data_IF_829845907119
#
_entry.id   IF_829845907119
#
_cell.length_a   1.000
_cell.length_b   1.000
_cell.length_c   1.000
_cell.angle_alpha   90.00
_cell.angle_beta   90.00
_cell.angle_gamma   90.00
#
_symmetry.space_group_name_H-M   'P 1'
#
loop_
_entity.id
_entity.type
_entity.pdbx_description
1 polymer ?
#
# COMPACT_ATOMS: atom_id res chain seq x y z
N UNK A 1 24.84 3.87 -12.55
CA UNK A 1 24.46 3.25 -10.99
C UNK A 1 22.69 2.97 -10.84
N UNK A 2 21.73 4.27 -11.22
CA UNK A 2 20.19 3.73 -11.13
C UNK A 2 19.78 2.75 -12.23
N UNK A 3 20.65 2.91 -13.50
CA UNK A 3 20.04 1.85 -14.43
C UNK A 3 20.53 0.48 -14.42
N UNK A 4 21.44 0.51 -13.75
CA UNK A 4 21.80 -1.24 -13.64
C UNK A 4 20.76 -1.64 -12.42
N UNK A 5 20.65 -1.27 -11.27
CA UNK A 5 19.89 -1.39 -10.42
C UNK A 5 18.24 -2.05 -11.11
N UNK A 6 17.85 -1.10 -11.95
CA UNK A 6 16.21 -1.72 -13.08
C UNK A 6 16.29 -2.56 -13.63
N UNK A 7 17.90 -2.52 -14.69
CA UNK A 7 18.12 -4.29 -15.31
C UNK A 7 17.71 -5.73 -14.11
N UNK A 8 18.99 -5.39 -13.12
CA UNK A 8 18.91 -6.24 -12.16
C UNK A 8 17.46 -6.88 -11.38
N UNK A 9 16.48 -5.70 -10.83
CA UNK A 9 15.00 -6.00 -10.48
C UNK A 9 14.49 -6.39 -11.47
N UNK A 10 14.45 -6.10 -12.78
CA UNK A 10 13.45 -6.43 -13.79
C UNK A 10 14.18 -8.26 -14.03
N UNK A 11 15.36 -8.59 -14.50
CA UNK A 11 16.14 -10.00 -14.33
C UNK A 11 16.11 -10.61 -12.69
N UNK A 12 15.68 -9.95 -12.13
CA UNK A 12 15.45 -11.03 -10.74
C UNK A 12 14.06 -11.28 -10.66
N UNK A 13 13.27 -10.38 -11.38
CA UNK A 13 11.62 -11.15 -11.37
C UNK A 13 11.55 -12.24 -12.43
N UNK A 14 12.41 -12.18 -13.42
CA UNK A 14 12.28 -13.30 -14.51
C UNK A 14 12.98 -14.54 -14.43
N UNK A 15 13.75 -14.58 -12.95
CA UNK A 15 13.98 -15.81 -12.51
C UNK A 15 13.52 -16.29 -11.21
N UNK A 16 12.33 -15.55 -10.98
CA UNK A 16 11.61 -16.19 -10.11
C UNK A 16 10.46 -17.18 -10.53
N UNK A 17 10.77 -19.02 -9.73
CA UNK A 17 9.89 -19.59 -10.17
C UNK A 17 8.13 -19.29 -9.26
N UNK A 18 7.32 -19.57 -9.92
CA UNK A 18 6.13 -18.56 -9.79
C UNK A 18 4.91 -19.70 -9.96
N UNK A 19 5.65 -20.97 -10.38
CA UNK A 19 5.04 -22.26 -10.72
C UNK A 19 3.96 -22.59 -9.58
N UNK A 20 2.73 -22.83 -9.63
CA UNK A 20 1.60 -23.23 -8.52
C UNK A 20 1.32 -22.02 -8.14
N UNK A 21 1.54 -20.53 -8.00
CA UNK A 21 1.19 -19.66 -7.10
C UNK A 21 0.72 -18.18 -8.06
N UNK A 22 -0.92 -18.74 -8.75
CA UNK A 22 -1.24 -17.98 -10.04
C UNK A 22 -1.11 -16.40 -9.39
N UNK A 23 -1.67 -16.01 -8.32
CA UNK A 23 -1.65 -14.62 -7.75
C UNK A 23 -0.09 -14.29 -7.53
N UNK A 24 0.76 -14.72 -7.50
CA UNK A 24 2.41 -14.22 -7.45
C UNK A 24 2.64 -14.00 -9.06
N UNK A 25 2.42 -15.01 -9.95
CA UNK A 25 2.59 -14.92 -11.14
C UNK A 25 1.65 -13.61 -11.88
N UNK A 26 0.71 -13.33 -12.02
CA UNK A 26 -0.05 -12.50 -12.07
C UNK A 26 0.40 -10.86 -11.16
N UNK A 27 1.11 -10.79 -10.46
CA UNK A 27 1.67 -9.35 -9.82
C UNK A 27 3.14 -9.31 -10.65
N UNK A 28 3.64 -10.38 -10.91
CA UNK A 28 5.04 -10.13 -11.85
C UNK A 28 4.63 -9.47 -13.29
N UNK A 29 3.69 -10.51 -13.79
CA UNK A 29 3.22 -9.75 -15.07
C UNK A 29 2.83 -8.23 -14.91
N UNK A 30 1.75 -8.50 -14.37
CA UNK A 30 1.26 -6.87 -13.84
C UNK A 30 2.28 -5.73 -13.89
N UNK A 31 3.29 -5.77 -12.67
CA UNK A 31 4.47 -5.07 -13.08
C UNK A 31 5.65 -5.02 -14.29
N UNK A 32 5.64 -6.24 -14.79
CA UNK A 32 6.28 -5.50 -16.09
C UNK A 32 5.71 -5.42 -17.05
N UNK A 33 3.83 -5.40 -17.25
CA UNK A 33 3.75 -4.38 -17.81
C UNK A 33 3.66 -3.11 -18.26
N UNK A 34 3.30 -2.80 -16.48
CA UNK A 34 3.03 -1.28 -16.43
C UNK A 34 5.22 -0.75 -16.20
N UNK A 35 6.15 -1.78 -16.31
CA UNK A 35 7.56 -1.25 -16.66
C UNK A 35 7.28 -0.90 -18.09
N UNK A 36 6.86 -1.88 -19.21
CA UNK A 36 7.51 -1.59 -20.75
C UNK A 36 6.39 -0.66 -21.48
N UNK A 37 5.38 -0.33 -20.47
CA UNK A 37 4.34 0.61 -20.53
C UNK A 37 5.20 2.35 -20.40
N UNK A 38 5.66 2.46 -19.09
CA UNK A 38 6.74 3.61 -18.95
C UNK A 38 7.53 3.54 -19.27
N UNK A 39 8.70 2.60 -20.11
CA UNK A 39 9.49 2.66 -20.65
C UNK A 39 9.35 3.53 -22.38
N UNK A 40 8.06 3.33 -22.67
CA UNK A 40 7.47 3.66 -24.18
C UNK A 40 6.73 5.35 -24.02
N UNK A 41 6.02 5.58 -22.66
CA UNK A 41 5.74 6.93 -22.77
C UNK A 41 6.66 7.64 -21.45
N UNK A 42 7.11 8.16 -21.61
CA UNK A 42 7.75 9.44 -20.96
C UNK A 42 8.07 9.50 -19.50
N UNK A 43 9.48 9.62 -19.41
CA UNK A 43 10.67 9.31 -18.32
C UNK A 43 9.73 10.08 -16.88
N UNK A 44 8.78 9.49 -16.20
CA UNK A 44 8.38 10.29 -14.97
C UNK A 44 9.02 9.42 -13.68
N UNK A 45 10.16 10.19 -13.68
CA UNK A 45 11.05 9.08 -12.31
C UNK A 45 10.35 8.65 -11.19
N UNK A 46 9.47 9.45 -10.94
CA UNK A 46 8.73 9.89 -9.45
C UNK A 46 7.63 8.09 -9.95
N UNK A 47 6.97 7.71 -11.00
CA UNK A 47 6.52 6.32 -11.47
C UNK A 47 7.28 5.21 -11.77
N UNK A 48 8.46 5.81 -12.15
CA UNK A 48 10.12 4.99 -11.82
C UNK A 48 10.47 4.39 -10.80
N UNK A 49 10.45 5.29 -10.13
CA UNK A 49 10.53 5.02 -8.47
C UNK A 49 9.35 3.96 -7.64
N UNK A 50 8.76 4.23 -7.91
CA UNK A 50 7.27 3.32 -7.60
C UNK A 50 7.79 2.37 -8.21
N UNK A 51 7.63 1.79 -9.26
CA UNK A 51 7.82 0.33 -9.78
C UNK A 51 8.88 -0.61 -9.69
N UNK A 52 9.86 0.39 -8.84
CA UNK A 52 11.38 -0.35 -8.56
C UNK A 52 11.11 -0.92 -6.99
N UNK A 53 10.56 0.34 -6.74
CA UNK A 53 9.88 -0.39 -5.31
C UNK A 53 8.77 -1.50 -5.20
N UNK A 54 8.23 -1.39 -6.17
CA UNK A 54 7.13 -2.57 -5.96
C UNK A 54 7.54 -3.84 -6.87
N UNK A 55 9.05 -3.87 -7.77
CA UNK A 55 9.33 -5.11 -7.79
C UNK A 55 10.39 -5.79 -6.51
N UNK A 56 11.10 -4.46 -6.02
CA UNK A 56 11.60 -5.26 -4.73
C UNK A 56 10.86 -5.68 -3.63
N UNK A 57 9.66 -5.12 -3.09
CA UNK A 57 8.64 -5.92 -2.42
C UNK A 57 8.30 -7.31 -2.78
N UNK A 58 7.75 -7.32 -3.75
CA UNK A 58 7.41 -8.63 -4.52
C UNK A 58 8.77 -9.54 -4.87
N UNK A 59 10.00 -8.84 -4.81
CA UNK A 59 11.03 -9.96 -4.70
C UNK A 59 11.39 -10.46 -3.69
N UNK A 60 10.91 -9.80 -2.07
CA UNK A 60 11.00 -9.72 -0.96
C UNK A 60 10.22 -10.72 -0.55
N UNK A 61 9.05 -10.73 -0.64
CA UNK A 61 7.89 -11.57 -0.83
C UNK A 61 7.77 -12.92 -0.92
N UNK A 62 8.59 -13.12 -2.12
CA UNK A 62 9.08 -14.22 -2.98
C UNK A 62 9.85 -14.78 -2.11
N UNK A 63 10.86 -14.46 -1.65
CA UNK A 63 11.86 -15.52 -1.02
C UNK A 63 11.96 -15.43 0.33
N UNK A 64 10.75 -14.60 0.99
CA UNK A 64 10.74 -14.83 2.46
C UNK A 64 9.22 -15.27 2.87
N UNK A 65 8.61 -15.63 1.89
CA UNK A 65 6.84 -15.73 1.95
C UNK A 65 6.14 -15.07 3.37
N UNK A 66 6.92 -13.72 3.53
CA UNK A 66 6.15 -12.94 4.82
C UNK A 66 5.84 -12.03 4.18
N UNK A 67 4.61 -11.19 4.39
CA UNK A 67 3.94 -10.20 4.09
C UNK A 67 4.60 -8.76 4.73
N UNK A 68 4.79 -9.72 6.07
CA UNK A 68 5.20 -8.16 6.83
C UNK A 68 6.62 -7.36 5.88
N UNK A 69 7.53 -8.40 5.75
CA UNK A 69 8.85 -8.21 5.38
C UNK A 69 8.74 -7.49 4.00
N UNK A 70 8.01 -7.80 3.05
CA UNK A 70 7.32 -7.10 1.75
C UNK A 70 6.94 -5.57 2.22
N UNK A 71 6.19 -5.26 3.09
CA UNK A 71 5.48 -4.14 3.23
C UNK A 71 6.10 -3.50 4.20
N UNK A 72 6.57 -3.49 5.32
CA UNK A 72 7.58 -3.36 5.95
C UNK A 72 9.08 -1.92 5.06
N UNK A 73 9.35 -2.98 4.12
CA UNK A 73 10.17 -2.17 2.87
C UNK A 73 9.72 -1.30 2.39
N UNK A 74 8.55 -1.39 1.69
CA UNK A 74 7.81 -0.68 0.63
C UNK A 74 7.07 0.16 1.39
N UNK A 75 6.47 0.36 2.66
CA UNK A 75 5.97 1.59 3.07
C UNK A 75 6.53 2.39 3.12
N UNK A 76 8.14 2.80 3.34
CA UNK A 76 9.04 4.39 3.36
C UNK A 76 8.95 4.92 1.81
N UNK A 77 9.23 4.04 1.24
CA UNK A 77 9.05 4.25 -0.35
C UNK A 77 7.56 4.86 -0.55
N UNK A 78 6.57 4.24 -0.73
CA UNK A 78 5.58 5.28 -0.52
C UNK A 78 5.23 6.32 0.16
N UNK A 79 5.83 6.47 1.17
CA UNK A 79 5.58 7.76 2.20
C UNK A 79 6.59 8.86 1.23
N UNK A 80 7.44 8.68 0.74
CA UNK A 80 8.86 9.42 0.12
C UNK A 80 7.60 9.76 -1.00
N UNK A 81 7.25 8.78 -1.72
CA UNK A 81 6.70 9.39 -3.18
C UNK A 81 5.75 10.13 -2.98
N UNK A 82 4.74 9.77 -2.10
CA UNK A 82 3.05 10.82 -2.10
C UNK A 82 4.01 11.64 -1.19
N UNK A 83 4.90 12.40 -0.49
CA UNK A 83 5.12 13.49 0.65
C UNK A 83 4.22 13.35 1.96
N UNK A 84 4.06 11.95 2.12
CA UNK A 84 3.18 11.55 3.19
C UNK A 84 3.93 11.55 4.47
N UNK A 85 3.18 11.98 5.71
CA UNK A 85 3.95 11.71 6.79
C UNK A 85 3.33 10.30 7.67
N UNK A 86 2.63 10.07 7.68
CA UNK A 86 2.38 8.73 7.82
C UNK A 86 1.62 7.82 6.88
N UNK A 87 1.23 6.52 7.26
CA UNK A 87 0.80 5.46 6.80
C UNK A 87 0.76 4.42 6.44
N UNK A 88 -0.12 3.69 6.25
CA UNK A 88 -0.21 1.90 6.42
C UNK A 88 -0.64 1.33 5.46
N UNK A 89 -0.07 -0.40 5.37
CA UNK A 89 -0.41 -1.04 4.19
C UNK A 89 -1.22 -2.20 5.22
N UNK A 90 -2.32 -2.81 4.66
CA UNK A 90 -3.48 -3.38 5.73
C UNK A 90 -3.90 -4.32 4.62
N UNK A 91 -4.55 -5.55 5.51
CA UNK A 91 -5.05 -6.58 4.83
C UNK A 91 -6.69 -6.09 5.26
N UNK A 92 -7.63 -6.69 5.09
CA UNK A 92 -9.09 -6.72 5.46
C UNK A 92 -9.33 -8.45 6.16
N UNK A 93 -9.55 -8.04 7.37
CA UNK A 93 -9.96 -9.17 8.17
C UNK A 93 -11.31 -8.95 8.41
N UNK A 94 -11.62 -10.13 9.30
CA UNK A 94 -13.01 -10.52 9.56
C UNK A 94 -12.98 -10.81 11.40
N UNK A 95 -13.75 -10.34 11.86
CA UNK A 95 -13.96 -10.59 13.49
C UNK A 95 -15.06 -11.87 13.23
N UNK A 96 -15.11 -12.10 14.44
CA UNK A 96 -16.22 -13.58 14.69
C UNK A 96 -17.55 -13.12 14.96
N UNK A 97 -17.75 -11.80 14.48
CA UNK A 97 -19.34 -11.66 14.06
C UNK A 97 -19.30 -10.97 12.69
N UNK A 98 -18.29 -11.29 11.91
CA UNK A 98 -18.41 -11.23 10.07
C UNK A 98 -18.02 -9.58 10.49
N UNK A 99 -17.47 -8.85 11.70
CA UNK A 99 -17.24 -7.67 10.87
C UNK A 99 -15.77 -7.16 9.99
N UNK A 100 -15.97 -6.41 9.15
CA UNK A 100 -14.52 -6.16 8.55
C UNK A 100 -13.75 -4.94 9.34
N UNK A 101 -12.10 -5.26 9.42
CA UNK A 101 -11.54 -4.55 9.90
C UNK A 101 -10.19 -4.71 8.95
N UNK A 102 -9.02 -3.38 9.45
CA UNK A 102 -7.96 -3.41 8.73
C UNK A 102 -6.77 -3.96 10.02
N UNK A 103 -6.00 -5.30 9.39
CA UNK A 103 -5.36 -5.58 9.92
C UNK A 103 -3.93 -4.88 9.33
N UNK A 104 -2.91 -4.54 9.81
CA UNK A 104 -1.73 -3.52 9.27
C UNK A 104 -0.51 -4.80 9.12
N UNK A 105 0.29 -4.45 8.00
CA UNK A 105 1.28 -5.75 8.10
C UNK A 105 2.23 -4.61 7.71
N UNK A 106 2.39 -2.96 7.53
CA UNK A 106 3.03 -2.24 7.87
C UNK A 106 2.81 -0.65 8.25
N UNK A 107 2.68 -0.37 9.29
CA UNK A 107 2.64 1.23 9.86
C UNK A 107 2.92 2.33 10.70
N UNK A 108 3.40 3.14 9.99
CA UNK A 108 3.78 4.50 10.60
C UNK A 108 3.91 4.08 12.25
N UNK A 109 5.03 4.50 13.25
CA UNK A 109 4.79 4.43 14.27
C UNK A 109 5.07 6.14 14.63
N UNK A 110 3.41 6.62 14.96
CA UNK A 110 3.40 7.84 14.85
C UNK A 110 3.51 8.31 16.71
N UNK A 111 3.87 7.38 17.60
CA UNK A 111 4.36 7.98 18.93
C UNK A 111 5.58 8.16 19.26
N UNK A 112 6.56 7.72 18.15
CA UNK A 112 8.05 8.13 18.56
C UNK A 112 8.33 9.84 18.81
N UNK A 113 9.40 10.49 19.73
CA UNK A 113 9.26 11.40 19.79
C UNK A 113 9.68 12.22 18.30
N UNK A 114 10.79 11.54 18.06
CA UNK A 114 11.66 11.95 16.33
C UNK A 114 11.16 11.38 15.79
N UNK A 115 10.02 11.90 14.65
CA UNK A 115 9.12 10.67 13.75
C UNK A 115 10.70 10.58 12.84
N UNK A 116 10.79 9.05 12.42
CA UNK A 116 11.57 8.71 10.87
C UNK A 116 10.72 7.19 10.49
N UNK A 117 10.41 8.16 8.89
CA UNK A 117 9.94 7.11 7.84
C UNK A 117 10.43 5.58 8.10
N UNK A 118 11.28 5.26 8.20
CA UNK A 118 11.75 3.90 9.36
C UNK A 118 11.01 3.39 10.35
N UNK A 119 10.41 4.12 11.11
CA UNK A 119 9.79 3.50 12.38
C UNK A 119 8.72 2.61 11.65
N UNK A 120 8.95 1.75 11.78
CA UNK A 120 7.05 0.98 10.59
C UNK A 120 7.00 -0.03 12.12
N UNK A 121 5.59 -0.35 12.62
CA UNK A 121 5.36 -1.30 13.42
C UNK A 121 4.30 -2.15 12.74
N UNK A 122 4.14 -3.19 12.96
CA UNK A 122 3.19 -4.08 12.62
C UNK A 122 1.92 -4.71 13.41
N UNK A 123 0.79 -5.87 12.84
CA UNK A 123 -0.25 -5.68 13.65
C UNK A 123 -0.72 -5.09 14.30
N UNK A 124 -1.58 -3.81 13.94
CA UNK A 124 -2.03 -2.99 14.24
C UNK A 124 -3.30 -3.23 13.57
N UNK A 125 -4.65 -3.16 14.45
CA UNK A 125 -6.37 -3.21 14.19
C UNK A 125 -6.82 -2.27 14.32
N UNK A 126 -7.47 -1.96 12.69
CA UNK A 126 -8.51 -0.84 12.68
C UNK A 126 -10.04 -1.18 12.77
N UNK A 127 -11.12 -1.26 13.74
CA UNK A 127 -11.86 -1.99 13.95
C UNK A 127 -12.61 -0.50 13.71
N UNK A 128 -12.53 0.40 13.86
CA UNK A 128 -13.91 1.90 14.25
C UNK A 128 -14.01 2.19 12.41
N UNK A 129 -15.50 1.59 12.17
CA UNK A 129 -16.38 1.89 10.56
C UNK A 129 -16.63 3.09 10.55
N UNK A 130 -16.57 4.10 11.55
CA UNK A 130 -16.91 5.27 11.34
C UNK A 130 -15.81 6.61 11.24
N UNK A 131 -14.61 5.76 10.52
CA UNK A 131 -13.62 6.67 10.02
C UNK A 131 -13.02 6.99 9.04
N UNK A 132 -12.06 7.11 8.52
CA UNK A 132 -12.30 7.91 6.98
C UNK A 132 -11.09 6.26 6.57
N UNK A 133 -10.73 5.55 7.58
CA UNK A 133 -10.20 4.27 7.09
C UNK A 133 -11.71 3.14 6.89
N UNK A 134 -12.44 3.22 8.27
CA UNK A 134 -13.82 2.13 7.84
C UNK A 134 -14.76 2.96 6.59
N UNK A 135 -14.16 3.84 5.90
CA UNK A 135 -15.24 4.20 5.02
C UNK A 135 -14.44 3.73 3.78
N UNK A 136 -13.16 3.26 3.46
CA UNK A 136 -12.51 2.58 2.59
C UNK A 136 -13.21 0.73 2.73
N UNK A 137 -13.36 0.67 3.65
CA UNK A 137 -14.13 -1.05 3.93
C UNK A 137 -15.29 -0.73 3.61
N UNK A 138 -16.18 -0.12 3.81
CA UNK A 138 -18.02 0.28 3.37
C UNK A 138 -18.02 0.96 2.03
N UNK A 139 -17.22 1.69 1.63
CA UNK A 139 -17.50 2.28 0.26
C UNK A 139 -16.72 1.13 -0.91
N UNK A 140 -15.72 0.54 -0.90
CA UNK A 140 -15.26 -0.15 -1.68
C UNK A 140 -13.95 0.74 -2.67
N UNK A 141 -14.41 2.29 -2.17
CA UNK A 141 -13.71 3.26 -2.93
C UNK A 141 -12.33 3.99 -2.74
N UNK A 142 -11.76 4.67 -3.51
CA UNK A 142 -11.14 5.28 -3.55
C UNK A 142 -11.66 6.64 -1.88
N UNK A 143 -10.74 6.79 -1.17
CA UNK A 143 -11.07 7.53 0.04
C UNK A 143 -10.23 8.93 -0.23
N UNK A 144 -10.86 10.50 -0.50
CA UNK A 144 -9.78 11.02 -0.40
C UNK A 144 -10.49 12.15 0.29
N UNK A 145 -9.87 13.32 1.69
CA UNK A 145 -9.99 14.08 1.68
C UNK A 145 -9.24 15.12 2.69
N UNK A 146 -8.90 16.27 2.24
CA UNK A 146 -7.75 17.68 2.13
C UNK A 146 -8.22 18.15 3.57
N UNK A 147 -9.40 18.20 4.21
CA UNK A 147 -10.32 18.40 5.16
C UNK A 147 -11.04 17.57 6.38
N UNK A 148 -10.20 16.71 6.93
CA UNK A 148 -10.83 15.39 7.45
C UNK A 148 -11.38 15.98 8.49
N UNK A 149 -11.30 16.84 9.36
CA UNK A 149 -12.29 17.87 10.27
C UNK A 149 -13.69 18.43 10.16
N UNK A 150 -13.65 18.56 8.66
CA UNK A 150 -15.07 18.52 8.38
C UNK A 150 -15.55 17.72 7.13
N UNK A 151 -14.93 16.31 7.21
CA UNK A 151 -15.73 15.38 6.60
C UNK A 151 -16.64 14.33 6.96
N UNK A 152 -17.79 14.11 6.41
CA UNK A 152 -19.10 14.06 7.81
C UNK A 152 -18.62 11.96 7.70
N UNK A 153 -17.41 11.55 6.58
CA UNK A 153 -16.32 10.10 7.21
C UNK A 153 -15.78 10.19 8.40
N UNK A 154 -15.56 11.45 8.73
CA UNK A 154 -14.05 11.04 9.30
C UNK A 154 -15.05 11.22 11.11
N UNK A 155 -15.00 10.20 11.86
CA UNK A 155 -15.01 9.88 13.23
C UNK A 155 -14.02 10.84 14.56
N UNK A 156 -13.38 11.62 13.79
CA UNK A 156 -12.05 11.96 14.63
C UNK A 156 -10.90 10.99 14.76
N UNK A 157 -10.32 11.26 15.08
CA UNK A 157 -8.85 10.51 15.91
C UNK A 157 -8.70 9.91 17.68
N UNK A 158 -8.50 8.92 17.94
CA UNK A 158 -8.37 8.96 19.27
C UNK A 158 -7.40 9.76 20.18
N UNK A 159 -7.60 10.22 21.40
CA UNK A 159 -7.01 10.87 22.66
C UNK A 159 -5.27 10.65 22.09
N UNK A 160 -4.33 11.58 22.11
CA UNK A 160 -3.11 11.50 21.94
C UNK A 160 -2.40 10.73 20.23
N UNK A 161 -3.61 10.70 19.46
CA UNK A 161 -2.85 10.75 18.07
C UNK A 161 -2.74 12.15 17.35
N UNK A 162 -2.01 12.05 16.33
CA UNK A 162 -1.87 13.17 15.96
C UNK A 162 -2.72 13.24 14.61
N UNK A 163 -2.93 14.98 14.76
CA UNK A 163 -4.02 15.59 13.96
C UNK A 163 -3.66 15.17 12.72
N UNK A 164 -4.89 14.82 11.96
CA UNK A 164 -4.62 14.39 10.25
C UNK A 164 -5.32 15.54 9.77
N UNK A 165 -4.65 16.20 8.73
CA UNK A 165 -4.80 17.24 8.22
C UNK A 165 -5.26 17.07 6.32
N UNK A 166 -4.73 15.97 5.94
CA UNK A 166 -5.33 14.85 4.70
C UNK A 166 -4.91 14.03 4.96
N UNK A 167 -6.15 13.31 4.23
CA UNK A 167 -6.37 11.84 4.04
C UNK A 167 -6.12 10.91 2.58
N UNK A 168 -5.49 10.11 2.38
CA UNK A 168 -5.65 9.45 0.94
C UNK A 168 -5.58 7.84 1.33
N UNK A 169 -6.99 7.27 1.05
CA UNK A 169 -7.52 5.77 1.45
C UNK A 169 -7.69 5.17 -0.05
N UNK A 170 -6.79 4.02 -0.30
CA UNK A 170 -6.96 3.28 -1.39
C UNK A 170 -7.21 1.80 -1.44
N UNK A 171 -8.56 0.68 -1.69
CA UNK A 171 -8.97 -0.06 -1.38
C UNK A 171 -7.69 -1.03 -2.38
N UNK A 172 -7.34 -1.75 -2.01
CA UNK A 172 -6.97 -3.36 -2.85
C UNK A 172 -8.17 -4.34 -3.45
N UNK A 173 -8.19 -4.11 -4.54
CA UNK A 173 -9.50 -4.88 -4.72
C UNK A 173 -8.94 -6.09 -6.27
N UNK A 174 -9.00 -7.72 -5.96
CA UNK A 174 -8.95 -8.50 -6.05
C UNK A 174 -10.14 -9.51 -6.60
N UNK A 175 -10.31 -9.61 -8.20
CA UNK A 175 -11.24 -10.46 -8.23
C UNK A 175 -12.83 -9.60 -8.07
N UNK A 176 -13.25 -8.53 -7.74
CA UNK A 176 -13.64 -7.05 -7.10
C UNK A 176 -14.18 -7.81 -5.72
N UNK A 177 -12.97 -8.29 -4.89
CA UNK A 177 -13.21 -8.54 -3.50
C UNK A 177 -12.21 -8.00 -3.00
N UNK A 178 -12.59 -7.18 -2.09
CA UNK A 178 -11.46 -5.62 -1.29
C UNK A 178 -10.85 -6.69 -0.04
N UNK A 179 -9.42 -6.63 -0.52
CA UNK A 179 -8.64 -7.61 0.16
C UNK A 179 -7.57 -6.97 1.08
N UNK A 180 -7.76 -5.76 0.54
CA UNK A 180 -6.35 -4.57 1.75
C UNK A 180 -6.85 -3.04 1.27
N UNK A 181 -5.89 -2.48 1.97
CA UNK A 181 -5.86 -0.75 1.81
C UNK A 181 -4.45 -0.48 2.11
N UNK A 182 -4.12 0.68 1.53
CA UNK A 182 -3.36 1.62 1.56
C UNK A 182 -3.80 2.84 2.24
N UNK A 183 -3.20 3.49 3.33
CA UNK A 183 -3.45 4.90 3.95
C UNK A 183 -2.37 5.25 3.99
N UNK A 184 -2.92 6.55 3.01
CA UNK A 184 -1.54 7.68 3.89
C UNK A 184 -2.06 8.46 4.22
N UNK A 185 -1.72 10.21 5.32
CA UNK A 185 -2.38 11.15 5.67
C UNK A 185 -0.39 12.22 5.73
N UNK A 186 -1.25 13.49 6.00
CA UNK A 186 -0.36 14.63 5.61
C UNK A 186 0.58 14.95 4.94
N UNK A 187 0.43 14.54 3.54
CA UNK A 187 0.88 15.25 2.41
C UNK A 187 0.52 16.83 2.72
N UNK A 188 1.85 17.56 2.89
CA UNK A 188 1.41 19.21 3.29
C UNK A 188 0.97 19.66 2.47
N UNK A 189 0.69 19.56 0.86
CA UNK A 189 0.03 20.34 -0.21
C UNK A 189 -1.52 19.39 -0.07
N UNK A 190 -1.78 18.64 0.46
CA UNK A 190 -2.86 17.79 0.09
C UNK A 190 -2.68 16.79 -0.70
N UNK A 191 -3.83 15.82 -1.16
CA UNK A 191 -3.50 15.13 -2.20
C UNK A 191 -4.85 15.95 -3.12
N UNK A 192 -4.50 14.85 -4.53
CA UNK A 192 -4.89 15.10 -5.86
C UNK A 192 -5.61 13.87 -6.16
N UNK A 193 -6.85 13.86 -7.01
CA UNK A 193 -7.30 13.03 -7.72
C UNK A 193 -6.33 11.73 -8.32
N UNK A 194 -5.41 12.42 -9.31
CA UNK A 194 -3.93 11.54 -10.18
C UNK A 194 -2.94 10.94 -8.86
N UNK A 195 -3.44 11.11 -7.87
CA UNK A 195 -2.76 10.07 -6.93
C UNK A 195 -3.41 8.74 -6.70
N UNK A 196 -4.26 8.75 -7.06
CA UNK A 196 -5.62 7.72 -7.21
C UNK A 196 -4.89 6.46 -8.18
N UNK A 197 -5.08 7.38 -9.29
CA UNK A 197 -4.17 6.39 -10.12
C UNK A 197 -2.57 6.02 -10.25
N UNK A 198 -1.69 7.19 -10.12
CA UNK A 198 -0.78 6.83 -9.36
C UNK A 198 -0.27 5.64 -9.05
N UNK A 199 -0.83 5.92 -7.78
CA UNK A 199 -0.97 4.57 -7.05
C UNK A 199 -1.76 3.34 -7.23
N UNK A 200 -2.18 3.05 -8.39
CA UNK A 200 -2.82 1.73 -8.83
C UNK A 200 -2.44 0.56 -9.34
N UNK A 201 -0.74 0.72 -9.80
CA UNK A 201 -0.33 -0.75 -9.53
C UNK A 201 -0.23 -1.65 -8.45
N UNK A 202 0.60 -0.19 -7.25
CA UNK A 202 0.30 -0.72 -5.81
C UNK A 202 -0.57 -1.21 -5.44
N UNK A 203 -1.82 -0.82 -5.79
CA UNK A 203 -3.20 -1.51 -5.26
C UNK A 203 -3.35 -2.74 -6.14
N UNK A 204 -2.91 -2.88 -6.95
CA UNK A 204 -3.04 -4.32 -7.92
C UNK A 204 -2.19 -5.31 -7.09
N UNK A 205 -0.41 -4.81 -7.10
CA UNK A 205 0.02 -5.86 -6.42
C UNK A 205 0.06 -6.29 -4.84
N UNK A 206 -0.46 -4.69 -4.44
CA UNK A 206 -0.47 -5.34 -3.00
C UNK A 206 -1.32 -5.88 -2.36
N UNK A 207 -2.38 -6.02 -3.39
CA UNK A 207 -3.82 -7.18 -3.52
C UNK A 207 -3.79 -8.54 -3.79
N UNK A 208 -2.70 -8.69 -4.57
CA UNK A 208 -2.06 -10.04 -5.15
C UNK A 208 -1.16 -10.46 -4.02
N UNK A 209 -0.60 -10.25 -3.62
CA UNK A 209 0.70 -9.95 -2.25
C UNK A 209 -0.44 -10.83 -1.30
N UNK A 210 -1.58 -9.98 -0.65
CA UNK A 210 -2.23 -10.26 0.19
C UNK A 210 -3.47 -11.58 -0.38
N UNK A 211 -3.63 -11.96 -1.57
CA UNK A 211 -4.31 -12.62 -2.00
C UNK A 211 -3.46 -14.31 -2.15
N UNK A 212 -2.31 -14.03 -2.21
CA UNK A 212 -1.54 -15.04 -1.90
C UNK A 212 -0.80 -15.51 -0.85
N UNK A 213 -0.75 -14.63 0.27
CA UNK A 213 -0.14 -15.00 1.70
C UNK A 213 -1.29 -15.80 2.16
N UNK A 214 -2.58 -15.15 1.83
CA UNK A 214 -3.96 -16.21 2.68
C UNK A 214 -4.19 -17.05 1.78
N UNK A 215 -3.91 -17.82 0.45
CA UNK A 215 -4.10 -19.19 0.19
C UNK A 215 -2.90 -19.91 0.52
N UNK A 216 -1.91 -19.68 1.07
CA UNK A 216 -0.82 -20.02 1.51
C UNK A 216 -0.93 -20.47 3.33
N UNK A 217 -1.91 -19.90 4.07
CA UNK A 217 -2.06 -19.88 5.25
C UNK A 217 -3.43 -20.26 5.78
#
# INVERSE_FOLDING_TARGET
>A
MRQSQITETVENLDSIDVSGQPFLHNAIVHLKSCWDQHQMADRNERYRDLLLALGESVFTYVNTSEIESAFVQLLPDVLLLSSSRFGFLAEVCYSSADRPYLQSHAVTNIYKPRYNHRDILTNLQFHNLETLNGAILTSRNPVLSNSPQQDPRSGGVPFGHLKIDAFLGLPFLVGGELVGALALANCPDGYLETEIQFFSPLCIIGGLIISDYRHKN
#
